data_IF_647697914208
#
_entry.id   IF_647697914208
#
_cell.length_a   1.000
_cell.length_b   1.000
_cell.length_c   1.000
_cell.angle_alpha   90.00
_cell.angle_beta   90.00
_cell.angle_gamma   90.00
#
_symmetry.space_group_name_H-M   'P 1'
#
loop_
_entity.id
_entity.type
_entity.pdbx_description
1 polymer ?
#
# COMPACT_ATOMS: atom_id res chain seq x y z
N UNK A 1 34.60 4.66 -1.27
CA UNK A 1 33.28 4.97 -2.20
C UNK A 1 32.71 5.35 -1.73
N UNK A 2 31.79 5.49 -0.07
CA UNK A 2 31.23 6.43 0.71
C UNK A 2 31.14 7.31 0.70
N UNK A 3 32.41 8.39 0.58
CA UNK A 3 32.92 9.55 0.82
C UNK A 3 32.45 9.89 -1.13
N UNK A 4 32.79 9.50 -2.22
CA UNK A 4 32.39 9.85 -3.48
C UNK A 4 31.09 10.35 -3.65
N UNK A 5 30.57 9.25 -3.41
CA UNK A 5 28.63 9.30 -3.43
C UNK A 5 28.31 10.19 -2.39
N UNK A 6 28.85 10.31 -1.12
CA UNK A 6 28.28 11.78 -0.26
C UNK A 6 28.73 12.79 -1.48
N UNK A 7 29.62 13.66 -2.10
CA UNK A 7 30.07 14.42 -2.26
C UNK A 7 29.18 14.69 -3.58
N UNK A 8 28.96 13.33 -4.58
CA UNK A 8 28.01 13.20 -5.46
C UNK A 8 26.55 13.60 -5.27
N UNK A 9 26.33 13.49 -4.12
CA UNK A 9 24.90 13.47 -3.60
C UNK A 9 24.74 15.17 -3.11
N UNK A 10 25.98 15.72 -2.73
CA UNK A 10 25.73 17.28 -2.14
C UNK A 10 25.81 17.75 -3.15
N UNK A 11 26.63 17.53 -4.55
CA UNK A 11 26.17 18.01 -5.73
C UNK A 11 25.11 18.43 -6.84
N UNK A 12 24.45 17.21 -6.60
CA UNK A 12 23.42 17.47 -6.95
C UNK A 12 21.98 17.64 -6.63
N UNK A 13 21.99 17.80 -4.91
CA UNK A 13 21.40 18.43 -4.32
C UNK A 13 21.53 20.28 -4.78
N UNK A 14 22.30 20.75 -4.84
CA UNK A 14 22.72 22.06 -5.01
C UNK A 14 22.85 22.51 -6.27
N UNK A 15 22.95 21.66 -7.38
CA UNK A 15 22.89 21.83 -8.85
C UNK A 15 21.28 21.50 -8.95
N UNK A 16 20.61 20.37 -9.15
CA UNK A 16 19.04 20.34 -9.19
C UNK A 16 18.09 21.54 -8.60
N UNK A 17 18.04 22.50 -8.13
CA UNK A 17 17.68 23.46 -7.56
C UNK A 17 17.73 24.91 -8.52
N UNK A 18 18.98 25.09 -9.06
CA UNK A 18 19.97 25.86 -9.81
C UNK A 18 19.48 25.77 -11.27
N UNK A 19 19.07 24.03 -11.55
CA UNK A 19 18.90 24.04 -13.26
C UNK A 19 17.88 23.13 -13.37
N UNK A 20 16.93 23.35 -13.64
CA UNK A 20 15.71 22.31 -13.90
C UNK A 20 15.91 21.24 -15.38
N UNK A 21 16.59 22.17 -16.06
CA UNK A 21 17.33 21.06 -17.32
C UNK A 21 18.40 20.21 -16.73
N UNK A 22 18.86 20.16 -15.61
CA UNK A 22 19.28 19.05 -15.09
C UNK A 22 19.13 17.79 -14.83
N UNK A 23 17.45 17.85 -14.28
CA UNK A 23 16.70 17.26 -14.00
C UNK A 23 16.11 16.03 -15.42
N UNK A 24 16.08 16.83 -16.53
CA UNK A 24 15.60 16.28 -17.96
C UNK A 24 16.62 15.76 -18.28
N UNK A 25 17.76 16.39 -18.21
CA UNK A 25 19.33 15.28 -18.86
C UNK A 25 19.83 14.03 -18.06
N UNK A 26 19.13 14.50 -16.88
CA UNK A 26 19.64 13.13 -15.62
C UNK A 26 18.83 11.80 -15.91
N UNK A 27 17.44 12.13 -16.26
CA UNK A 27 16.48 11.26 -16.81
C UNK A 27 17.24 10.62 -18.37
N UNK A 28 17.09 11.70 -18.98
CA UNK A 28 18.13 10.99 -20.46
C UNK A 28 18.78 10.20 -20.17
N UNK A 29 20.05 11.02 -19.20
CA UNK A 29 21.64 9.40 -18.99
C UNK A 29 20.91 8.00 -18.29
N UNK A 30 19.61 7.92 -18.13
CA UNK A 30 19.51 7.22 -17.57
C UNK A 30 19.97 6.72 -15.69
N UNK A 31 19.98 8.13 -14.97
CA UNK A 31 20.62 7.87 -13.92
C UNK A 31 20.02 7.79 -12.97
N UNK A 32 18.42 7.72 -12.86
CA UNK A 32 17.76 7.22 -11.89
C UNK A 32 17.87 5.74 -12.13
N UNK A 33 17.85 4.73 -13.19
CA UNK A 33 18.08 3.30 -13.14
C UNK A 33 19.36 3.05 -12.82
N UNK A 34 20.80 3.82 -12.27
CA UNK A 34 21.61 3.46 -12.37
C UNK A 34 21.99 3.92 -10.48
N UNK A 35 20.83 4.56 -10.42
CA UNK A 35 20.61 5.08 -8.60
C UNK A 35 19.99 3.77 -8.11
N UNK A 36 19.35 3.47 -8.87
CA UNK A 36 18.29 2.28 -7.76
C UNK A 36 19.08 0.85 -7.79
N UNK A 37 19.96 0.75 -8.82
CA UNK A 37 20.63 -0.40 -9.23
C UNK A 37 21.92 0.10 -7.75
N UNK A 38 22.32 1.07 -8.05
CA UNK A 38 23.22 1.17 -6.77
C UNK A 38 22.45 1.01 -5.06
N UNK A 39 21.48 1.37 -4.96
CA UNK A 39 20.94 0.63 -3.74
C UNK A 39 20.45 -0.51 -3.52
N UNK A 40 19.87 -1.14 -4.98
CA UNK A 40 19.54 -2.72 -4.50
C UNK A 40 20.54 -3.66 -4.06
N UNK A 41 22.66 -2.79 -4.88
CA UNK A 41 23.57 -3.59 -4.33
C UNK A 41 23.74 -3.13 -2.93
N UNK A 42 23.73 -1.83 -2.10
CA UNK A 42 23.62 -1.47 -0.59
C UNK A 42 23.57 -2.24 -0.11
N UNK A 43 21.62 -2.88 -0.45
CA UNK A 43 20.99 -3.88 0.30
C UNK A 43 21.94 -5.13 0.60
N UNK A 44 22.83 -5.87 -0.68
CA UNK A 44 23.04 -7.38 -0.38
C UNK A 44 24.40 -7.03 -0.13
N UNK A 45 25.20 -6.02 -0.21
CA UNK A 45 26.13 -5.74 0.64
C UNK A 45 26.15 -4.92 2.39
N UNK A 46 24.93 -4.98 2.94
CA UNK A 46 24.75 -4.57 4.37
C UNK A 46 25.65 -4.77 5.01
N UNK A 47 26.66 -4.79 5.34
CA UNK A 47 27.89 -5.16 6.59
C UNK A 47 28.03 -4.77 7.55
N UNK A 48 27.53 -2.93 7.63
CA UNK A 48 27.84 -1.53 8.60
C UNK A 48 26.96 -0.79 8.20
N UNK A 49 26.51 0.39 9.72
CA UNK A 49 26.13 1.29 9.59
C UNK A 49 26.45 2.32 8.54
N UNK A 50 27.62 2.53 8.18
CA UNK A 50 27.92 3.34 6.76
C UNK A 50 26.87 2.90 5.72
N UNK A 51 26.69 1.48 5.50
CA UNK A 51 25.76 1.24 4.22
C UNK A 51 24.42 1.74 4.34
N UNK A 52 24.11 1.75 5.77
CA UNK A 52 22.59 2.05 6.33
C UNK A 52 22.77 3.86 5.85
N UNK A 53 23.55 4.32 6.62
CA UNK A 53 23.41 5.96 6.54
C UNK A 53 23.61 5.80 4.95
N UNK A 54 24.34 5.40 3.96
CA UNK A 54 24.25 5.95 2.69
C UNK A 54 23.03 5.83 2.04
N UNK A 55 22.39 4.24 2.29
CA UNK A 55 21.11 3.66 1.90
C UNK A 55 20.08 5.00 2.43
N UNK A 56 19.80 5.92 2.87
CA UNK A 56 18.73 6.63 3.88
C UNK A 56 19.50 7.86 3.27
N UNK A 57 20.63 8.62 2.51
CA UNK A 57 20.84 9.51 2.41
C UNK A 57 20.21 9.15 0.82
N UNK A 58 20.53 8.16 0.13
CA UNK A 58 20.25 8.14 -1.31
C UNK A 58 18.57 7.93 -1.12
N UNK A 59 17.60 7.66 -0.52
CA UNK A 59 16.61 7.60 -0.11
C UNK A 59 16.43 9.20 -0.01
N UNK A 60 16.71 9.75 0.79
CA UNK A 60 16.40 11.08 1.14
C UNK A 60 16.67 11.90 -0.57
N UNK A 61 17.49 12.08 -0.93
CA UNK A 61 17.68 12.44 -1.95
C UNK A 61 16.97 12.37 -3.28
N UNK A 62 16.10 10.82 -3.12
CA UNK A 62 15.16 10.59 -4.50
C UNK A 62 13.90 11.52 -3.80
N UNK A 63 13.87 11.12 -2.75
CA UNK A 63 12.80 12.27 -1.94
C UNK A 63 12.60 13.38 -2.49
N UNK A 64 13.95 14.45 -2.31
CA UNK A 64 14.19 15.55 -2.56
C UNK A 64 13.89 15.68 -4.28
N UNK A 65 14.42 14.82 -4.83
CA UNK A 65 14.69 14.91 -6.35
C UNK A 65 12.86 14.83 -6.63
N UNK A 66 12.07 14.12 -6.01
CA UNK A 66 10.47 14.80 -6.21
C UNK A 66 9.56 15.94 -6.54
N UNK A 67 10.85 16.83 -5.53
CA UNK A 67 9.89 18.18 -6.15
C UNK A 67 10.87 19.30 -6.77
N UNK A 68 11.89 18.59 -7.26
CA UNK A 68 12.66 19.24 -9.12
C UNK A 68 12.38 18.62 -9.72
N UNK A 69 11.68 19.45 -10.41
CA UNK A 69 11.47 18.85 -11.95
C UNK A 69 11.11 19.81 -13.01
N UNK A 70 11.84 19.52 -14.33
CA UNK A 70 11.56 20.31 -15.35
C UNK A 70 10.74 21.20 -15.76
N UNK A 71 9.38 20.59 -15.42
CA UNK A 71 7.99 21.31 -15.54
C UNK A 71 7.76 21.30 -14.15
N UNK A 72 6.67 21.94 -14.31
CA UNK A 72 5.57 21.94 -13.29
C UNK A 72 4.22 21.02 -14.10
N UNK A 73 3.97 19.35 -12.51
CA UNK A 73 3.16 18.51 -13.58
C UNK A 73 1.47 19.22 -12.98
N UNK A 74 0.47 19.12 -13.92
CA UNK A 74 -0.67 19.95 -13.70
C UNK A 74 -1.51 18.24 -12.91
N UNK A 75 -2.25 18.87 -12.22
CA UNK A 75 -3.54 18.27 -11.58
C UNK A 75 -4.10 17.43 -12.37
N UNK A 76 -4.47 16.01 -12.36
CA UNK A 76 -5.27 15.35 -13.34
C UNK A 76 -6.92 16.31 -13.14
N UNK A 77 -7.52 15.93 -14.34
CA UNK A 77 -8.82 16.44 -14.21
C UNK A 77 -9.57 15.62 -13.37
N UNK A 78 -10.30 15.94 -12.57
CA UNK A 78 -11.40 15.32 -11.58
C UNK A 78 -11.49 13.77 -11.98
N UNK A 79 -11.21 12.62 -11.46
CA UNK A 79 -11.75 11.35 -12.00
C UNK A 79 -13.23 11.46 -12.06
N UNK A 80 -14.00 10.87 -13.62
CA UNK A 80 -15.36 10.32 -13.22
C UNK A 80 -15.78 9.36 -12.51
N UNK A 81 -16.12 9.25 -11.47
CA UNK A 81 -16.55 7.93 -10.78
C UNK A 81 -18.35 7.90 -10.45
N UNK A 82 -18.32 6.67 -10.09
CA UNK A 82 -20.05 6.56 -9.79
C UNK A 82 -20.17 6.77 -8.55
N UNK A 83 -19.28 7.16 -7.56
CA UNK A 83 -19.32 7.58 -5.97
C UNK A 83 -18.59 8.16 -5.33
N UNK A 84 -18.89 9.68 -4.83
CA UNK A 84 -18.13 10.13 -4.67
C UNK A 84 -18.61 11.18 -2.78
N UNK A 85 -17.44 10.91 -1.92
CA UNK A 85 -17.79 11.32 -0.53
C UNK A 85 -17.92 12.67 -0.59
N UNK A 86 -19.35 13.24 0.12
CA UNK A 86 -19.69 14.57 0.02
C UNK A 86 -18.88 15.83 0.22
N UNK A 87 -18.97 16.63 -0.38
CA UNK A 87 -17.88 17.23 0.11
C UNK A 87 -16.68 17.39 -0.63
N UNK A 88 -16.26 16.56 -1.66
CA UNK A 88 -14.84 15.94 -2.15
C UNK A 88 -14.15 17.14 -2.71
N UNK A 89 -13.78 18.01 -2.91
CA UNK A 89 -12.78 19.26 -3.74
C UNK A 89 -11.90 18.60 -4.22
N UNK A 90 -11.14 19.01 -5.64
CA UNK A 90 -9.58 18.73 -5.73
C UNK A 90 -8.44 19.60 -5.60
N UNK A 91 -7.64 18.97 -4.63
CA UNK A 91 -6.66 19.62 -3.50
C UNK A 91 -6.16 21.45 -4.62
N UNK A 92 -6.23 21.90 -4.30
CA UNK A 92 -5.28 22.95 -4.72
C UNK A 92 -4.28 22.90 -4.50
N UNK A 93 -2.62 23.04 -4.82
CA UNK A 93 -1.30 23.03 -4.49
C UNK A 93 -1.45 24.09 -3.36
N UNK A 94 -1.15 23.75 -2.69
CA UNK A 94 -0.63 25.08 -1.37
C UNK A 94 0.63 25.66 -1.54
N UNK A 95 1.50 25.87 -2.76
CA UNK A 95 1.98 26.68 -2.98
C UNK A 95 3.39 27.01 -2.34
N UNK A 96 3.78 25.42 -1.07
CA UNK A 96 4.93 25.28 -0.68
C UNK A 96 6.26 25.25 -0.89
N UNK A 97 6.11 25.30 -2.50
CA UNK A 97 7.15 24.63 -2.46
C UNK A 97 7.37 22.65 -2.62
N UNK A 98 7.20 21.97 -1.95
CA UNK A 98 6.65 20.64 -1.88
C UNK A 98 5.63 20.20 -2.73
N UNK A 99 5.35 20.32 -3.91
CA UNK A 99 4.74 19.80 -4.72
C UNK A 99 5.35 18.84 -5.54
N UNK A 100 5.20 17.62 -6.10
CA UNK A 100 5.81 16.17 -6.44
C UNK A 100 5.79 17.35 -8.10
N UNK A 101 7.16 17.24 -8.77
CA UNK A 101 7.30 17.82 -10.37
C UNK A 101 7.85 16.74 -10.68
N UNK A 102 8.44 15.48 -10.37
CA UNK A 102 9.37 14.66 -11.11
C UNK A 102 8.89 13.29 -10.41
N UNK A 103 7.90 12.66 -11.44
CA UNK A 103 7.57 11.59 -11.57
C UNK A 103 8.78 10.33 -11.67
N UNK A 104 9.86 10.29 -12.15
CA UNK A 104 10.61 10.03 -12.70
C UNK A 104 11.49 9.31 -10.79
N UNK A 105 11.55 10.16 -10.30
CA UNK A 105 12.16 10.09 -9.29
C UNK A 105 11.30 9.26 -8.01
N UNK A 106 10.06 9.65 -8.17
CA UNK A 106 8.88 8.93 -7.06
C UNK A 106 8.93 7.65 -8.00
N UNK A 107 8.82 7.41 -8.82
CA UNK A 107 8.64 5.39 -10.08
C UNK A 107 10.17 4.82 -9.29
N UNK A 108 11.04 5.32 -8.75
CA UNK A 108 12.06 4.92 -8.37
C UNK A 108 11.90 4.48 -7.02
N UNK A 109 11.28 4.92 -6.07
CA UNK A 109 11.16 5.14 -4.43
C UNK A 109 9.91 4.10 -4.55
N UNK A 110 9.36 4.06 -5.65
CA UNK A 110 7.96 2.67 -5.37
C UNK A 110 8.58 1.60 -6.01
N UNK A 111 9.33 1.77 -6.93
CA UNK A 111 10.22 0.25 -7.58
C UNK A 111 11.22 -0.33 -6.62
N UNK A 112 11.96 0.82 -5.56
CA UNK A 112 12.56 0.19 -4.68
C UNK A 112 11.93 -0.38 -3.65
N UNK A 113 10.91 0.34 -3.22
CA UNK A 113 9.92 -0.10 -1.90
C UNK A 113 9.07 -1.66 -2.52
N UNK A 114 9.22 -1.90 -3.90
CA UNK A 114 8.58 -3.08 -4.32
C UNK A 114 9.86 -3.76 -4.24
N UNK A 115 10.69 -3.89 -4.00
CA UNK A 115 11.63 -5.31 -4.57
C UNK A 115 12.32 -5.44 -2.83
N UNK A 116 11.99 -4.14 -1.93
CA UNK A 116 12.81 -4.82 -0.82
C UNK A 116 11.58 -5.63 0.12
N UNK A 117 11.62 -7.07 0.34
CA UNK A 117 10.89 -7.37 1.28
C UNK A 117 11.57 -8.20 2.46
N UNK A 118 13.43 -8.25 2.38
CA UNK A 118 13.86 -9.18 3.20
C UNK A 118 14.63 -8.06 4.36
N UNK A 119 14.23 -7.22 4.12
CA UNK A 119 14.75 -5.53 5.18
C UNK A 119 13.86 -4.90 5.51
N UNK A 120 13.06 -5.56 6.50
CA UNK A 120 12.20 -4.10 7.41
C UNK A 120 12.46 -3.09 7.73
N UNK A 121 13.57 -3.12 8.22
CA UNK A 121 13.86 -1.25 8.64
C UNK A 121 14.23 -0.75 7.27
N UNK A 122 14.63 -1.25 6.10
CA UNK A 122 15.13 -0.16 4.80
C UNK A 122 13.44 0.06 4.29
N UNK A 123 12.64 -1.12 4.27
CA UNK A 123 11.80 -1.39 3.71
C UNK A 123 10.38 0.20 4.39
N UNK A 124 11.05 0.09 6.19
CA UNK A 124 10.68 1.39 6.28
C UNK A 124 11.04 2.81 6.04
N UNK A 125 12.06 3.13 5.52
CA UNK A 125 12.50 4.26 5.29
C UNK A 125 12.47 4.29 4.01
N UNK A 126 12.00 3.61 3.21
CA UNK A 126 11.65 4.37 1.87
C UNK A 126 10.37 4.62 1.89
N UNK A 127 9.28 3.90 2.92
CA UNK A 127 7.92 4.09 3.15
C UNK A 127 7.61 5.21 3.58
N UNK A 128 8.88 5.58 4.88
CA UNK A 128 8.30 7.13 4.95
C UNK A 128 8.64 7.86 4.69
N UNK A 129 9.50 7.71 3.65
CA UNK A 129 9.67 9.00 2.25
C UNK A 129 8.64 8.77 1.29
N UNK A 130 8.20 8.13 0.65
CA UNK A 130 7.04 7.85 0.08
C UNK A 130 5.76 8.57 0.63
N UNK A 131 5.25 8.41 1.98
CA UNK A 131 4.16 8.80 3.02
C UNK A 131 4.35 10.02 3.37
N UNK A 132 5.80 10.41 3.46
CA UNK A 132 6.02 12.15 3.58
C UNK A 132 5.68 12.72 2.67
N UNK A 133 6.19 12.62 1.04
CA UNK A 133 5.80 13.07 -0.19
C UNK A 133 4.87 13.18 -0.07
N UNK A 134 3.48 11.95 -0.04
CA UNK A 134 1.96 12.10 -0.07
C UNK A 134 1.64 13.27 0.97
N UNK A 135 1.96 13.55 1.95
CA UNK A 135 1.45 14.19 3.52
C UNK A 135 1.65 15.55 3.54
N UNK A 136 2.79 15.49 2.59
CA UNK A 136 3.02 16.91 2.75
C UNK A 136 2.24 17.85 2.11
N UNK A 137 1.53 17.33 0.78
CA UNK A 137 0.96 18.20 0.12
C UNK A 137 -0.88 17.46 -0.36
N UNK A 138 -2.02 17.65 -0.26
CA UNK A 138 -2.97 17.19 -0.56
C UNK A 138 -3.01 16.88 -2.22
N UNK A 139 -2.31 17.77 -2.88
CA UNK A 139 -2.27 17.57 -4.18
C UNK A 139 -1.77 16.44 -4.71
N UNK A 140 0.08 16.31 -3.73
CA UNK A 140 0.68 15.05 -4.08
C UNK A 140 0.23 13.97 -4.25
N UNK A 141 -0.62 13.32 -4.07
CA UNK A 141 -1.67 12.01 -4.11
C UNK A 141 -2.13 11.91 -5.39
N UNK A 142 -2.74 13.02 -5.74
CA UNK A 142 -3.35 13.04 -7.21
C UNK A 142 -2.08 13.14 -8.01
N UNK A 143 -0.87 14.11 -7.77
CA UNK A 143 -0.07 14.02 -9.12
C UNK A 143 0.35 12.91 -9.35
N UNK A 144 1.01 12.11 -7.75
CA UNK A 144 1.72 10.66 -7.97
C UNK A 144 0.62 9.77 -8.72
N UNK A 145 -0.49 9.70 -8.55
CA UNK A 145 -1.47 8.84 -9.52
C UNK A 145 -1.16 7.30 -9.86
N UNK A 146 -0.89 6.73 -11.02
CA UNK A 146 -0.99 5.65 -11.49
C UNK A 146 0.13 5.05 -10.90
N UNK A 147 1.78 6.29 -10.16
CA UNK A 147 2.84 5.82 -10.20
C UNK A 147 2.57 4.93 -8.39
N UNK A 148 1.07 5.45 -7.17
CA UNK A 148 0.92 4.66 -6.25
C UNK A 148 0.50 3.36 -6.49
N UNK A 149 0.06 3.03 -7.28
CA UNK A 149 -0.45 1.52 -7.84
C UNK A 149 0.39 0.33 -7.27
N UNK A 150 1.50 0.04 -7.62
CA UNK A 150 2.08 -0.75 -7.53
C UNK A 150 3.07 -1.07 -6.04
N UNK A 151 2.53 0.02 -5.28
CA UNK A 151 3.14 -0.24 -3.65
C UNK A 151 1.62 -0.26 -2.97
N UNK A 152 0.81 -0.47 -3.59
CA UNK A 152 -0.89 -0.95 -3.29
C UNK A 152 -0.99 -2.60 -3.48
N UNK A 153 -0.73 -3.15 -4.30
CA UNK A 153 -0.58 -4.73 -5.34
C UNK A 153 0.24 -5.26 -4.41
N UNK A 154 1.23 -5.11 -3.69
CA UNK A 154 2.16 -5.82 -3.02
C UNK A 154 2.25 -5.53 -1.36
N UNK A 155 1.71 -4.81 -0.87
CA UNK A 155 1.94 -4.24 0.40
C UNK A 155 1.64 -5.54 1.72
N UNK A 156 0.65 -5.94 1.43
CA UNK A 156 0.32 -7.37 1.95
C UNK A 156 2.08 -8.35 2.35
N UNK A 157 2.76 -7.99 1.34
CA UNK A 157 4.28 -9.42 1.36
C UNK A 157 4.88 -8.19 2.40
N UNK A 158 4.91 -7.04 2.75
CA UNK A 158 5.91 -6.39 3.87
C UNK A 158 5.24 -6.91 5.09
N UNK A 159 6.25 -6.35 6.30
CA UNK A 159 5.89 -6.53 7.68
C UNK A 159 5.08 -5.99 8.35
N UNK A 160 3.88 -6.69 9.06
CA UNK A 160 2.70 -5.63 9.60
C UNK A 160 2.73 -4.62 10.01
N UNK A 161 4.24 -3.85 10.38
CA UNK A 161 3.90 -2.30 10.68
C UNK A 161 4.28 -1.58 9.22
N UNK A 162 4.40 -1.59 8.22
CA UNK A 162 4.45 -1.22 7.43
C UNK A 162 3.19 -1.44 6.30
N UNK A 163 2.21 -2.73 6.74
CA UNK A 163 1.43 -2.59 6.30
C UNK A 163 -0.01 -2.02 7.04
N UNK A 164 0.53 -1.57 8.05
CA UNK A 164 -0.09 -0.78 9.47
C UNK A 164 -0.31 0.73 8.74
N UNK A 165 1.40 1.20 8.58
CA UNK A 165 1.46 3.14 7.66
C UNK A 165 0.92 2.88 6.52
N UNK A 166 0.65 1.52 5.71
CA UNK A 166 0.23 1.90 4.46
C UNK A 166 -1.57 2.05 4.86
N UNK A 167 -2.09 1.16 5.62
CA UNK A 167 -3.37 1.98 6.11
C UNK A 167 -3.73 2.81 6.24
N UNK A 168 -2.70 3.41 7.46
CA UNK A 168 -2.81 5.11 7.65
C UNK A 168 -2.78 6.13 6.98
N UNK A 169 -2.10 5.57 5.76
CA UNK A 169 -1.99 6.27 4.22
C UNK A 169 -3.30 6.45 3.37
N UNK A 170 -4.17 5.34 3.77
CA UNK A 170 -4.90 4.82 2.83
C UNK A 170 -6.09 5.45 3.56
N UNK A 171 -6.35 5.68 5.01
CA UNK A 171 -7.42 6.32 5.36
C UNK A 171 -7.11 7.79 5.49
N UNK A 172 -5.91 8.27 5.55
CA UNK A 172 -5.74 9.90 5.56
C UNK A 172 -6.07 10.30 3.60
N UNK A 173 -6.11 9.22 3.21
CA UNK A 173 -6.68 9.66 1.41
C UNK A 173 -8.50 9.66 1.80
N UNK A 174 -9.04 8.61 2.18
CA UNK A 174 -10.30 8.57 2.59
C UNK A 174 -11.11 9.51 3.62
N UNK A 175 -10.31 9.48 4.59
CA UNK A 175 -10.70 10.67 5.88
C UNK A 175 -10.60 12.21 5.20
N UNK A 176 -9.24 12.38 5.05
CA UNK A 176 -9.17 13.60 4.69
C UNK A 176 -8.89 14.39 3.59
N UNK A 177 -8.32 13.76 2.54
CA UNK A 177 -9.30 14.23 1.34
C UNK A 177 -10.61 14.21 0.50
N UNK A 178 -10.87 13.05 1.38
CA UNK A 178 -12.40 12.47 0.91
C UNK A 178 -12.43 12.00 -0.27
N UNK A 179 -11.49 11.17 -0.58
CA UNK A 179 -11.88 10.67 -1.86
C UNK A 179 -11.48 8.81 -1.40
N UNK A 180 -11.91 8.52 -2.32
CA UNK A 180 -12.42 7.00 -2.49
C UNK A 180 -11.08 6.27 -3.42
N UNK A 181 -10.31 5.66 -2.84
CA UNK A 181 -9.04 5.17 -3.40
C UNK A 181 -9.27 3.72 -4.21
N UNK A 182 -10.34 3.82 -5.18
CA UNK A 182 -10.72 2.89 -6.06
C UNK A 182 -9.76 1.02 -6.48
N UNK A 183 -8.48 2.08 -6.70
CA UNK A 183 -7.50 1.29 -7.43
C UNK A 183 -6.85 0.47 -6.40
N UNK A 184 -6.51 0.95 -5.30
CA UNK A 184 -5.85 0.67 -4.10
C UNK A 184 -6.84 -0.79 -3.33
N UNK A 185 -8.20 0.36 -3.25
CA UNK A 185 -9.20 -0.84 -2.93
C UNK A 185 -9.34 -2.06 -3.53
N UNK A 186 -9.59 -1.95 -4.94
CA UNK A 186 -8.98 -3.45 -5.79
C UNK A 186 -8.31 -4.16 -5.27
N UNK A 187 -6.95 -3.81 -5.15
CA UNK A 187 -5.87 -4.55 -4.78
C UNK A 187 -5.90 -5.11 -3.14
N UNK A 188 -6.33 -4.59 -2.20
CA UNK A 188 -7.09 -5.14 -1.33
C UNK A 188 -8.17 -6.31 -1.19
N UNK A 189 -8.93 -6.11 -2.04
CA UNK A 189 -9.83 -7.28 -2.23
C UNK A 189 -9.64 -8.46 -2.92
N UNK A 190 -8.53 -8.14 -3.87
CA UNK A 190 -7.48 -9.45 -4.68
C UNK A 190 -6.99 -10.10 -3.42
N UNK A 191 -6.23 -9.17 -2.36
CA UNK A 191 -5.30 -9.87 -1.17
C UNK A 191 -6.64 -10.78 -0.45
N UNK A 192 -7.88 -9.90 -0.19
CA UNK A 192 -8.72 -10.97 0.70
C UNK A 192 -9.18 -12.31 0.31
N UNK A 193 -9.99 -12.19 -1.22
CA UNK A 193 -9.93 -13.14 -1.70
C UNK A 193 -8.55 -14.26 -1.83
N UNK A 194 -7.65 -13.80 -2.03
CA UNK A 194 -6.16 -14.96 -1.92
C UNK A 194 -6.45 -15.84 -0.40
N UNK A 195 -6.49 -16.79 -0.42
CA UNK A 195 -6.72 -18.35 0.36
C UNK A 195 -5.59 -18.86 0.41
N UNK A 196 -4.57 -18.76 0.21
CA UNK A 196 -3.08 -19.62 0.25
C UNK A 196 -2.43 -18.89 1.38
N UNK A 197 -3.00 -19.47 2.69
CA UNK A 197 -2.30 -19.40 3.65
C UNK A 197 -0.94 -20.21 3.11
N UNK A 198 0.49 -19.96 3.30
CA UNK A 198 1.25 -21.13 3.79
C UNK A 198 2.04 -21.04 4.71
N UNK A 199 2.09 -22.01 5.80
CA UNK A 199 3.32 -21.98 6.48
C UNK A 199 4.18 -22.67 5.94
N UNK A 200 4.86 -21.68 5.33
CA UNK A 200 6.23 -22.14 4.65
C UNK A 200 7.04 -22.41 6.15
N UNK A 201 7.23 -23.84 6.11
CA UNK A 201 8.74 -24.54 6.42
C UNK A 201 9.67 -23.99 5.52
N UNK A 202 10.70 -23.40 5.86
CA UNK A 202 12.00 -23.30 5.54
C UNK A 202 12.08 -25.13 4.56
N UNK A 203 12.54 -24.89 3.14
CA UNK A 203 12.91 -25.38 2.71
C UNK A 203 13.21 -25.04 1.11
N UNK A 204 14.51 -24.73 0.67
CA UNK A 204 14.65 -23.74 -0.94
C UNK A 204 14.36 -24.73 -2.05
N UNK A 205 13.12 -24.41 -3.01
CA UNK A 205 13.27 -23.98 -4.12
C UNK A 205 11.78 -23.57 -4.46
N UNK A 206 12.18 -21.94 -5.10
CA UNK A 206 12.20 -20.72 -5.56
C UNK A 206 11.17 -21.16 -7.16
N UNK A 207 10.07 -22.20 -7.48
CA UNK A 207 8.85 -21.54 -9.02
C UNK A 207 8.75 -19.99 -8.67
N UNK A 208 8.82 -19.52 -9.95
CA UNK A 208 8.78 -18.12 -10.55
C UNK A 208 7.13 -18.22 -10.94
N UNK A 209 5.83 -19.02 -10.29
CA UNK A 209 4.77 -18.47 -10.40
C UNK A 209 4.64 -17.57 -9.21
N UNK A 210 4.22 -16.49 -9.76
CA UNK A 210 3.67 -15.70 -8.75
C UNK A 210 1.90 -15.59 -7.71
N UNK A 211 2.86 -15.95 -6.94
CA UNK A 211 1.78 -16.70 -5.52
C UNK A 211 2.00 -15.68 -4.57
N UNK A 212 0.38 -15.06 -4.47
CA UNK A 212 0.42 -14.08 -3.39
C UNK A 212 0.06 -14.40 -2.25
N UNK A 213 1.03 -15.02 -1.34
CA UNK A 213 1.26 -15.40 -0.12
C UNK A 213 0.58 -13.97 1.10
N UNK A 214 -0.16 -14.37 1.77
CA UNK A 214 -0.77 -13.27 2.57
C UNK A 214 -1.24 -14.07 3.94
N UNK A 215 -0.72 -13.47 4.71
CA UNK A 215 -0.82 -14.11 6.17
C UNK A 215 -2.11 -13.38 7.02
N UNK A 216 -2.67 -14.46 8.41
CA UNK A 216 -3.81 -14.22 9.10
C UNK A 216 -4.02 -12.51 9.48
N UNK A 217 -2.33 -12.15 9.75
CA UNK A 217 -2.43 -10.80 10.57
C UNK A 217 -2.82 -9.77 9.12
N UNK A 218 -1.84 -10.08 8.05
CA UNK A 218 -2.73 -9.03 6.49
C UNK A 218 -3.59 -9.17 6.28
N UNK A 219 -4.55 -9.89 6.73
CA UNK A 219 -6.00 -10.03 6.18
C UNK A 219 -6.70 -9.42 7.51
N UNK A 220 -6.23 -9.82 8.61
CA UNK A 220 -7.14 -8.98 9.92
C UNK A 220 -6.51 -7.17 9.73
N UNK A 221 -4.84 -7.02 9.38
CA UNK A 221 -4.94 -5.10 8.80
C UNK A 221 -6.11 -4.81 7.77
N UNK A 222 -6.32 -5.62 6.86
CA UNK A 222 -6.93 -4.88 5.83
C UNK A 222 -8.68 -5.54 6.38
N UNK A 223 -9.58 -6.42 6.76
CA UNK A 223 -10.47 -6.47 7.52
C UNK A 223 -10.60 -4.97 8.72
N UNK A 224 -9.63 -4.51 9.75
CA UNK A 224 -9.88 -3.76 10.33
C UNK A 224 -10.10 -2.12 9.43
N UNK A 225 -8.99 -2.21 8.51
CA UNK A 225 -8.69 -1.01 7.62
C UNK A 225 -10.47 -0.70 7.04
N UNK A 226 -10.75 -2.19 6.27
CA UNK A 226 -12.53 -1.88 5.91
C UNK A 226 -13.53 -1.40 6.75
N UNK A 227 -13.61 -2.14 7.78
CA UNK A 227 -14.52 -1.57 9.18
C UNK A 227 -14.36 -0.60 9.94
N UNK A 228 -13.40 0.49 9.40
CA UNK A 228 -12.64 1.89 10.12
C UNK A 228 -13.27 2.68 9.03
N UNK A 229 -13.42 2.64 7.31
CA UNK A 229 -13.53 3.35 6.63
C UNK A 229 -15.38 3.25 6.59
N UNK A 230 -15.46 1.66 6.19
CA UNK A 230 -16.99 1.64 6.23
C UNK A 230 -18.40 2.36 7.02
N UNK A 231 -17.63 2.76 8.40
CA UNK A 231 -18.34 3.16 9.40
C UNK A 231 -17.51 4.92 8.99
N UNK A 232 -17.20 5.64 8.39
CA UNK A 232 -17.09 6.63 7.87
C UNK A 232 -18.44 7.48 7.18
N UNK A 233 -18.38 6.62 6.00
CA UNK A 233 -19.66 7.22 5.13
C UNK A 233 -21.00 6.14 4.58
N UNK A 234 -21.49 5.64 4.24
CA UNK A 234 -22.50 5.30 3.67
C UNK A 234 -22.18 5.14 2.31
N UNK A 235 -21.58 6.15 1.57
CA UNK A 235 -20.81 6.36 -0.14
C UNK A 235 -19.86 5.04 0.20
N UNK A 236 -19.24 4.45 0.94
CA UNK A 236 -18.23 4.13 0.84
C UNK A 236 -18.75 2.89 0.59
N UNK A 237 -20.03 1.93 2.18
CA UNK A 237 -20.52 1.28 1.80
C UNK A 237 -21.09 0.99 -0.14
N UNK A 238 -21.24 1.81 -0.68
CA UNK A 238 -22.09 2.00 -1.53
C UNK A 238 -21.01 1.47 -2.62
N UNK A 239 -19.61 1.60 -2.70
CA UNK A 239 -19.00 2.09 -3.42
C UNK A 239 -18.04 0.49 -3.31
N UNK A 240 -17.32 0.31 -2.41
CA UNK A 240 -16.91 -1.18 -1.23
C UNK A 240 -18.20 -2.58 -2.21
N UNK A 241 -19.66 -2.18 -2.08
CA UNK A 241 -20.20 -2.76 -2.79
C UNK A 241 -20.16 -3.68 -4.35
N UNK A 242 -19.93 -2.28 -5.07
CA UNK A 242 -19.65 -1.86 -6.63
C UNK A 242 -18.24 -2.89 -6.65
N UNK A 243 -17.77 -2.54 -5.94
CA UNK A 243 -16.17 -3.46 -6.20
C UNK A 243 -16.00 -4.61 -5.75
N UNK A 244 -17.10 -5.31 -5.47
CA UNK A 244 -17.51 -7.16 -5.15
C UNK A 244 -16.75 -7.30 -3.37
N UNK A 245 -16.63 -6.61 -2.75
CA UNK A 245 -16.23 -7.00 -1.67
C UNK A 245 -17.06 -7.64 -0.56
N UNK A 246 -18.67 -7.78 -1.16
CA UNK A 246 -19.61 -8.62 -0.65
C UNK A 246 -19.07 -10.06 -0.43
N UNK A 247 -19.01 -10.68 -1.86
CA UNK A 247 -18.78 -11.73 -2.26
C UNK A 247 -17.53 -12.12 -1.79
N UNK A 248 -16.50 -11.34 -1.51
CA UNK A 248 -14.98 -11.53 -1.33
C UNK A 248 -15.19 -12.29 0.50
N UNK A 249 -15.46 -11.27 1.83
CA UNK A 249 -16.47 -11.89 2.95
C UNK A 249 -16.76 -12.70 2.79
N UNK A 250 -17.90 -12.52 1.18
CA UNK A 250 -18.59 -14.43 2.15
C UNK A 250 -17.79 -15.35 1.79
N UNK A 251 -16.81 -15.21 0.83
CA UNK A 251 -15.91 -16.28 0.86
C UNK A 251 -14.83 -16.49 1.78
N UNK A 252 -14.70 -15.50 2.66
CA UNK A 252 -13.66 -15.33 3.56
C UNK A 252 -14.33 -15.91 5.01
N UNK A 253 -16.08 -16.04 5.02
CA UNK A 253 -16.63 -16.67 6.29
C UNK A 253 -17.23 -17.85 5.88
N UNK A 254 -17.12 -18.42 4.57
CA UNK A 254 -17.54 -19.89 4.53
C UNK A 254 -15.91 -20.29 4.85
N UNK A 255 -14.88 -20.03 4.66
CA UNK A 255 -13.64 -20.69 5.05
C UNK A 255 -13.84 -20.72 6.66
N UNK A 256 -13.61 -19.41 6.79
CA UNK A 256 -14.09 -19.60 8.40
C UNK A 256 -14.92 -20.74 9.41
N UNK A 257 -16.28 -20.36 8.41
CA UNK A 257 -17.33 -21.70 9.09
C UNK A 257 -16.59 -23.11 8.57
N UNK A 258 -15.84 -23.28 7.31
CA UNK A 258 -15.46 -24.75 7.27
C UNK A 258 -13.96 -25.27 8.50
N UNK A 259 -13.27 -24.27 9.17
CA UNK A 259 -12.75 -24.46 10.36
C UNK A 259 -13.22 -24.52 11.40
N UNK A 260 -14.86 -23.61 11.72
CA UNK A 260 -15.21 -24.29 12.75
C UNK A 260 -15.90 -25.78 12.95
N UNK A 261 -16.38 -26.04 11.61
CA UNK A 261 -16.60 -27.44 11.41
C UNK A 261 -15.72 -28.40 12.08
N UNK A 262 -14.47 -28.17 11.30
CA UNK A 262 -12.96 -29.19 11.52
C UNK A 262 -12.84 -29.45 13.17
N UNK A 263 -12.60 -27.84 13.47
CA UNK A 263 -12.28 -28.06 15.30
C UNK A 263 -13.45 -28.94 16.21
N UNK A 264 -14.28 -28.51 15.52
CA UNK A 264 -15.68 -29.54 16.45
C UNK A 264 -15.89 -30.93 16.57
N UNK A 265 -15.51 -31.25 14.95
CA UNK A 265 -15.65 -32.78 14.41
C UNK A 265 -14.21 -33.53 14.69
N UNK A 266 -13.20 -33.28 15.56
CA UNK A 266 -12.35 -33.93 15.78
C UNK A 266 -12.96 -34.78 17.30
N UNK A 267 -12.85 -36.14 17.18
CA UNK A 267 -13.13 -36.83 18.40
C UNK A 267 -12.00 -36.83 19.18
N UNK A 268 -11.10 -36.84 19.22
CA UNK A 268 -9.64 -36.73 19.61
C UNK A 268 -9.58 -35.61 20.61
N UNK A 269 -9.75 -34.63 20.66
CA UNK A 269 -9.53 -33.58 21.19
C UNK A 269 -10.35 -32.84 21.93
N UNK A 270 -10.38 -32.79 23.58
CA UNK A 270 -11.17 -31.63 24.76
C UNK A 270 -10.95 -30.39 23.93
N UNK A 271 -9.95 -29.72 23.75
CA UNK A 271 -9.41 -28.27 23.49
C UNK A 271 -10.31 -27.77 22.36
N UNK A 272 -10.17 -26.25 22.59
CA UNK A 272 -10.78 -25.36 21.19
C UNK A 272 -9.64 -25.57 19.99
N UNK A 273 -9.48 -26.33 19.41
CA UNK A 273 -8.11 -26.72 18.48
C UNK A 273 -8.20 -25.45 17.36
N UNK A 274 -8.81 -24.43 16.91
CA UNK A 274 -8.79 -23.25 16.59
C UNK A 274 -7.94 -22.25 16.48
N UNK A 275 -7.02 -21.75 16.08
CA UNK A 275 -6.11 -20.69 16.25
C UNK A 275 -6.55 -19.87 16.44
N UNK A 276 -6.85 -19.09 17.33
CA UNK A 276 -7.04 -17.36 18.06
C UNK A 276 -7.22 -16.62 16.97
N UNK A 277 -6.48 -16.20 15.93
CA UNK A 277 -6.25 -15.18 14.78
C UNK A 277 -7.47 -15.52 13.81
N UNK A 278 -7.14 -16.49 13.69
CA UNK A 278 -8.35 -17.28 12.69
C UNK A 278 -9.64 -17.12 13.05
N UNK A 279 -10.05 -16.79 14.31
CA UNK A 279 -11.85 -16.47 15.72
C UNK A 279 -11.42 -15.52 15.05
N UNK A 280 -10.55 -14.25 15.60
CA UNK A 280 -10.24 -13.06 15.49
C UNK A 280 -10.89 -12.61 14.00
N UNK A 281 -9.77 -12.98 12.76
CA UNK A 281 -10.30 -12.48 11.38
C UNK A 281 -12.32 -13.01 11.24
N UNK A 282 -12.46 -13.99 11.37
CA UNK A 282 -13.94 -14.52 11.62
C UNK A 282 -14.94 -13.70 11.86
N UNK A 283 -14.61 -13.20 13.09
CA UNK A 283 -15.44 -11.81 13.63
C UNK A 283 -15.31 -10.73 13.09
N UNK A 284 -13.84 -10.33 12.28
CA UNK A 284 -13.97 -9.17 11.78
C UNK A 284 -14.70 -8.89 10.57
N UNK A 285 -14.77 -10.30 9.68
CA UNK A 285 -15.43 -10.57 8.60
C UNK A 285 -17.13 -10.15 8.74
N UNK A 286 -16.76 -10.80 10.02
CA UNK A 286 -18.99 -10.84 10.47
C UNK A 286 -19.19 -9.50 10.28
N UNK A 287 -18.36 -8.32 11.08
CA UNK A 287 -18.92 -7.00 11.28
C UNK A 287 -18.71 -6.35 10.25
N UNK A 288 -17.48 -6.53 9.22
CA UNK A 288 -16.90 -5.93 8.25
C UNK A 288 -18.71 -6.22 7.46
N UNK A 289 -19.41 -7.67 7.09
CA UNK A 289 -20.06 -7.68 6.08
C UNK A 289 -21.47 -7.21 6.61
N UNK A 290 -21.68 -7.39 7.92
CA UNK A 290 -23.14 -6.74 8.71
C UNK A 290 -23.04 -5.07 8.25
N UNK A 291 -21.55 -4.58 8.05
CA UNK A 291 -21.36 -2.81 8.23
C UNK A 291 -22.08 -2.22 6.52
N UNK A 292 -21.70 -3.83 5.76
CA UNK A 292 -21.18 -3.63 4.30
C UNK A 292 -23.46 -4.03 4.08
N UNK A 293 -23.90 -4.76 4.67
CA UNK A 293 -25.35 -4.84 4.25
C UNK A 293 -26.56 -3.86 5.16
N UNK A 294 -26.01 -3.40 6.28
CA UNK A 294 -26.74 -2.11 6.65
C UNK A 294 -27.09 -1.15 5.76
N UNK A 295 -28.28 -0.83 5.66
CA UNK A 295 -29.18 0.16 4.95
C UNK A 295 -28.85 0.21 3.62
N UNK A 296 -29.41 -1.10 3.27
CA UNK A 296 -29.73 -1.70 2.24
C UNK A 296 -30.52 -2.65 1.80
N UNK A 297 -31.52 -2.68 1.82
CA UNK A 297 -32.89 -4.21 1.97
C UNK A 297 -32.39 -5.20 0.63
N UNK A 298 -32.08 -4.53 -0.61
CA UNK A 298 -31.93 -5.15 -1.20
C UNK A 298 -30.92 -6.14 -1.67
N UNK A 299 -30.16 -5.48 -1.23
CA UNK A 299 -28.82 -6.54 -1.15
C UNK A 299 -28.61 -6.96 0.24
N UNK A 300 -29.23 -6.91 1.47
CA UNK A 300 -29.68 -7.79 2.01
C UNK A 300 -30.09 -9.00 2.20
N UNK A 301 -31.20 -8.88 1.46
CA UNK A 301 -32.26 -10.03 1.08
C UNK A 301 -31.32 -10.97 -0.36
N UNK A 302 -30.47 -10.40 -1.09
CA UNK A 302 -29.82 -11.20 -1.98
C UNK A 302 -29.49 -12.39 -1.23
N UNK A 303 -28.18 -11.71 -0.18
CA UNK A 303 -27.14 -12.50 0.13
C UNK A 303 -27.45 -13.18 1.99
N UNK A 304 -28.84 -13.15 2.35
CA UNK A 304 -29.72 -13.56 3.38
C UNK A 304 -29.50 -15.34 3.41
N UNK A 305 -29.82 -15.98 2.24
CA UNK A 305 -29.84 -17.07 2.08
C UNK A 305 -28.05 -17.71 1.82
N UNK A 306 -27.29 -16.69 1.39
CA UNK A 306 -26.05 -17.68 1.75
C UNK A 306 -25.06 -17.78 2.95
N UNK A 307 -25.87 -16.35 3.76
CA UNK A 307 -25.38 -16.49 5.38
C UNK A 307 -26.31 -17.27 6.75
N UNK A 308 -27.56 -17.97 6.12
CA UNK A 308 -28.20 -18.98 6.77
C UNK A 308 -27.57 -20.68 6.36
#
# INVERSE_FOLDING_TARGET
>A
MAHIYETLICLLIESASLSPSLMNDFRLAHCYVHMKDIILRLENEWINDESEKLFARFITLLGDFTYVGYHELKLPARPETIFDIPNFVMPQSKNTGFIVRNLSAFTILQSIFNRFSNHPFLVNIVFDTISSIILTDNANYFLCGENLSPLTEIFYNKSNDVQIKINDLLEFIVFQLKYIPYRELVNLSIMLKSNKHVEVLIQGHFSTDVFFFSSIQSHKNCVKYLIHILKFNNILKDALRELGFIEVLITRLHHFTTLLKKSVHDPNDKGDNMNQEEKELGFMVMEALALLLSHNQKNASKYINVLV
#
